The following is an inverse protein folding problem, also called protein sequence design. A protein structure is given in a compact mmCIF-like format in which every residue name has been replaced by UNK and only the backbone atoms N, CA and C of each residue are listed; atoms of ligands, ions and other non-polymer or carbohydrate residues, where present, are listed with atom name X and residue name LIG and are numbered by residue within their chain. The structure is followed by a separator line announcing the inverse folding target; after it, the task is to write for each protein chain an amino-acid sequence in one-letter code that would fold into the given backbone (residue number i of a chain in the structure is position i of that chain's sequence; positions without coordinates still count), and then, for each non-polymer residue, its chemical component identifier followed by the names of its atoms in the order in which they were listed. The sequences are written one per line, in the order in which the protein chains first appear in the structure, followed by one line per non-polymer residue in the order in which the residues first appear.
data_IF_715104648182
#
_entry.id   IF_715104648182
#
_cell.length_a   1.000
_cell.length_b   1.000
_cell.length_c   1.000
_cell.angle_alpha   90.00
_cell.angle_beta   90.00
_cell.angle_gamma   90.00
#
_symmetry.space_group_name_H-M   'P 1'
#
loop_
_entity.id
_entity.type
_entity.pdbx_description
1 polymer ?
#
# COMPACT_ATOMS: atom_id res chain seq x y z
N UNK A 1 -4.43 -8.44 6.85
CA UNK A 1 -4.08 -7.37 5.72
C UNK A 1 -5.16 -6.51 5.50
N UNK A 2 -4.78 -5.36 5.77
CA UNK A 2 -5.61 -3.81 5.00
C UNK A 2 -5.14 -3.46 3.79
N UNK A 3 -5.50 -3.77 3.02
CA UNK A 3 -5.19 -3.41 1.54
C UNK A 3 -5.23 -1.27 0.94
N UNK A 4 -5.19 -1.21 2.05
CA UNK A 4 -5.54 0.58 2.00
C UNK A 4 -6.77 1.32 1.79
N UNK A 5 -6.94 2.37 1.63
CA UNK A 5 -8.65 3.25 1.99
C UNK A 5 -8.82 2.57 3.78
N UNK A 6 -8.49 2.97 4.32
CA UNK A 6 -8.71 2.82 5.68
C UNK A 6 -10.05 3.45 5.93
N UNK A 7 -9.79 4.27 5.94
CA UNK A 7 -10.76 5.58 5.96
C UNK A 7 -10.84 6.03 4.63
N UNK A 8 -12.29 7.11 4.37
CA UNK A 8 -12.58 7.68 2.76
C UNK A 8 -12.38 9.39 3.00
N UNK A 9 -10.95 9.39 3.00
CA UNK A 9 -10.62 10.96 3.26
C UNK A 9 -11.21 11.14 4.56
N UNK A 10 -10.72 10.68 6.01
CA UNK A 10 -11.79 10.97 6.82
C UNK A 10 -11.02 10.49 8.16
N UNK A 11 -9.96 11.22 8.31
CA UNK A 11 -8.60 10.94 8.97
C UNK A 11 -9.31 10.91 10.76
N UNK A 12 -10.19 11.60 10.98
CA UNK A 12 -10.60 11.69 12.35
C UNK A 12 -11.42 10.03 12.65
N UNK A 13 -11.44 9.30 11.65
CA UNK A 13 -12.17 8.12 11.70
C UNK A 13 -10.77 7.11 12.03
N UNK A 14 -9.59 7.63 11.99
CA UNK A 14 -8.89 6.57 12.30
C UNK A 14 -9.04 5.76 13.67
N UNK A 15 -8.83 6.42 14.77
CA UNK A 15 -9.03 5.81 15.91
C UNK A 15 -10.16 5.20 16.49
N UNK A 16 -11.80 5.22 15.78
CA UNK A 16 -12.96 4.15 15.71
C UNK A 16 -12.04 3.24 14.70
N UNK A 17 -11.97 3.42 13.37
CA UNK A 17 -11.25 2.30 12.88
C UNK A 17 -10.56 1.32 13.76
N UNK A 18 -9.34 2.15 14.19
CA UNK A 18 -8.35 1.07 15.37
C UNK A 18 -8.99 0.57 15.98
N UNK A 19 -9.81 1.49 17.18
CA UNK A 19 -11.05 0.23 17.92
C UNK A 19 -11.88 -0.88 17.33
N UNK A 20 -12.49 -0.54 16.28
CA UNK A 20 -13.21 -1.56 15.51
C UNK A 20 -12.06 -2.90 15.11
N UNK A 21 -11.16 -3.07 14.68
CA UNK A 21 -10.10 -3.81 14.14
C UNK A 21 -9.24 -4.58 15.67
N UNK A 22 -9.48 -3.59 16.50
CA UNK A 22 -8.87 -4.32 17.84
C UNK A 22 -10.06 -5.19 18.37
N UNK A 23 -11.40 -5.28 18.37
CA UNK A 23 -11.97 -6.15 18.65
C UNK A 23 -12.11 -7.54 17.54
N UNK A 24 -11.17 -7.07 16.47
CA UNK A 24 -11.18 -8.89 16.17
C UNK A 24 -10.42 -9.56 16.89
N UNK A 25 -10.19 -9.38 17.85
CA UNK A 25 -8.82 -10.82 18.25
C UNK A 25 -7.80 -10.86 17.55
N UNK A 26 -7.23 -10.56 16.57
CA UNK A 26 -6.36 -10.41 15.72
C UNK A 26 -5.60 -9.48 15.57
N UNK A 27 -4.17 -10.04 15.24
CA UNK A 27 -3.18 -9.15 15.07
C UNK A 27 -3.48 -8.13 13.78
N UNK A 28 -3.52 -7.42 12.82
CA UNK A 28 -3.94 -6.54 12.03
C UNK A 28 -3.36 -5.79 11.01
N UNK A 29 -2.62 -5.90 10.11
CA UNK A 29 -1.45 -5.06 9.19
C UNK A 29 -2.16 -4.63 8.40
N UNK A 30 -1.82 -3.32 8.00
CA UNK A 30 -2.26 -2.40 7.33
C UNK A 30 -1.76 -1.73 6.29
N UNK A 31 -2.04 -0.80 5.58
CA UNK A 31 -1.11 -0.82 4.06
C UNK A 31 -2.22 1.28 4.30
N UNK A 32 -1.34 1.41 3.34
CA UNK A 32 -1.81 2.99 2.76
C UNK A 32 -2.30 3.23 1.81
N UNK A 33 -3.49 3.41 1.26
CA UNK A 33 -4.02 3.73 0.09
C UNK A 33 -4.43 5.22 -0.19
N UNK A 34 -4.88 5.62 -1.37
CA UNK A 34 -5.31 6.72 -1.75
C UNK A 34 -6.14 7.59 -0.52
N UNK A 35 -6.84 7.28 -0.42
CA UNK A 35 -7.93 8.08 0.46
C UNK A 35 -7.53 8.10 2.03
N UNK A 36 -6.26 7.66 2.21
CA UNK A 36 -5.34 8.23 3.83
C UNK A 36 -4.78 9.11 3.68
N UNK A 37 -4.50 9.65 2.23
CA UNK A 37 -3.69 10.99 2.36
C UNK A 37 -5.13 12.16 2.46
N UNK A 38 -5.96 11.70 2.73
CA UNK A 38 -7.13 12.90 2.73
C UNK A 38 -7.34 13.89 1.96
N UNK A 39 -7.07 13.30 0.32
CA UNK A 39 -7.06 14.21 -0.37
C UNK A 39 -8.34 15.09 -0.94
N UNK A 40 -9.28 14.62 -0.74
CA UNK A 40 -10.73 15.01 -0.89
C UNK A 40 -11.63 15.41 0.21
N UNK A 41 -11.22 15.85 1.46
CA UNK A 41 -11.36 15.82 2.81
C UNK A 41 -11.80 16.87 2.82
N UNK A 42 -13.29 17.06 3.22
CA UNK A 42 -14.22 18.13 3.61
C UNK A 42 -14.19 17.84 5.09
N UNK A 43 -13.76 17.62 5.72
CA UNK A 43 -13.39 17.49 7.12
C UNK A 43 -13.84 18.95 7.78
N UNK A 44 -14.48 18.57 8.76
CA UNK A 44 -14.50 20.05 9.33
C UNK A 44 -13.57 20.59 10.44
N UNK A 45 -12.25 20.11 10.29
CA UNK A 45 -10.79 20.24 11.00
C UNK A 45 -9.93 20.93 9.37
N UNK A 46 -10.25 20.83 8.17
CA UNK A 46 -9.63 21.39 7.64
C UNK A 46 -9.05 22.72 7.39
N UNK A 47 -9.40 23.69 7.98
CA UNK A 47 -8.23 24.73 7.97
C UNK A 47 -7.16 24.60 8.75
N UNK A 48 -7.40 23.62 9.46
CA UNK A 48 -5.97 23.37 10.49
C UNK A 48 -4.61 22.43 9.51
N UNK A 49 -5.10 21.79 8.41
CA UNK A 49 -4.23 21.12 7.30
C UNK A 49 -4.12 21.88 6.20
N UNK A 50 -3.35 22.80 6.01
CA UNK A 50 -3.30 23.21 4.56
C UNK A 50 -1.98 22.34 4.14
N UNK A 51 -1.06 21.75 4.73
CA UNK A 51 -0.05 21.21 4.34
C UNK A 51 -0.20 20.03 3.43
N UNK A 52 0.14 20.09 2.33
CA UNK A 52 0.60 18.90 1.39
C UNK A 52 1.25 17.84 2.04
N UNK A 53 1.01 16.65 2.21
CA UNK A 53 1.29 15.27 2.53
C UNK A 53 0.77 15.13 4.57
N UNK A 54 -0.60 15.99 4.71
CA UNK A 54 -0.41 16.24 5.85
C UNK A 54 -1.23 14.61 6.31
N UNK A 55 -1.98 13.72 5.34
CA UNK A 55 -2.37 12.68 5.55
C UNK A 55 -1.09 11.69 5.46
N UNK A 56 -0.28 11.41 4.75
CA UNK A 56 1.01 10.72 5.00
C UNK A 56 1.57 10.89 6.48
N UNK A 57 1.77 11.84 6.79
CA UNK A 57 2.17 11.95 8.31
C UNK A 57 1.84 11.29 9.23
N UNK A 58 -0.08 11.68 9.18
CA UNK A 58 -1.02 11.10 10.18
C UNK A 58 -1.65 9.71 9.95
N UNK A 59 -1.03 9.47 8.77
CA UNK A 59 -1.30 7.36 8.89
C UNK A 59 0.26 6.99 9.41
N UNK A 60 1.29 7.58 9.46
CA UNK A 60 2.70 7.30 10.06
C UNK A 60 2.46 7.45 11.09
N UNK A 61 1.80 8.52 11.94
CA UNK A 61 1.59 8.18 13.47
C UNK A 61 0.49 7.24 13.93
N UNK A 62 -0.48 7.18 13.07
CA UNK A 62 -1.66 6.02 13.51
C UNK A 62 -1.46 4.50 13.24
N UNK A 63 -0.60 4.62 12.45
CA UNK A 63 -0.07 2.69 12.05
C UNK A 63 1.04 2.37 11.57
N UNK A 64 2.23 3.60 11.62
CA UNK A 64 3.49 3.26 11.57
C UNK A 64 3.57 3.76 10.60
N UNK A 65 5.08 2.66 9.85
CA UNK A 65 5.61 2.79 8.47
C UNK A 65 4.77 2.33 7.33
N UNK A 66 4.68 2.89 5.97
CA UNK A 66 4.03 2.83 4.88
C UNK A 66 4.75 1.51 4.22
N UNK A 67 5.84 1.19 4.42
CA UNK A 67 6.59 0.07 3.63
C UNK A 67 7.18 -0.86 5.05
N UNK A 68 7.45 -1.70 4.77
CA UNK A 68 7.39 -2.73 6.10
C UNK A 68 7.32 -4.36 5.52
N UNK A 69 7.77 -5.01 6.38
CA UNK A 69 8.04 -6.69 6.35
C UNK A 69 7.98 -7.25 6.98
N UNK A 70 7.50 -8.57 7.21
CA UNK A 70 8.08 -9.57 8.16
C UNK A 70 7.67 -10.90 7.89
N UNK A 71 8.05 -11.63 8.45
CA UNK A 71 8.12 -12.90 8.23
C UNK A 71 7.14 -13.99 8.63
N UNK A 72 6.38 -14.82 8.45
CA UNK A 72 5.26 -16.13 8.95
C UNK A 72 5.82 -17.00 8.32
N UNK A 73 6.92 -18.08 9.15
CA UNK A 73 7.51 -19.25 8.87
C UNK A 73 8.50 -18.55 7.52
N UNK A 74 8.37 -19.52 6.54
CA UNK A 74 9.45 -19.39 5.18
C UNK A 74 8.25 -18.47 4.28
N UNK A 75 7.16 -17.73 4.58
CA UNK A 75 6.95 -16.73 3.54
C UNK A 75 7.37 -15.03 4.37
N UNK A 76 7.83 -14.82 2.80
CA UNK A 76 8.18 -13.46 3.53
C UNK A 76 6.87 -12.40 3.05
N UNK A 77 6.73 -11.28 3.61
CA UNK A 77 5.63 -10.60 3.68
C UNK A 77 5.60 -9.35 3.44
N UNK A 78 5.48 -8.36 2.66
CA UNK A 78 5.74 -7.41 2.67
C UNK A 78 4.61 -6.23 2.50
N UNK A 79 4.45 -5.46 2.83
CA UNK A 79 3.79 -4.11 2.66
C UNK A 79 4.23 -2.74 2.39
N UNK A 80 4.48 -2.37 0.84
CA UNK A 80 4.59 -1.31 0.13
C UNK A 80 3.79 -0.95 -0.30
N UNK A 81 4.11 0.97 -0.26
CA UNK A 81 3.16 2.21 -0.45
C UNK A 81 3.53 1.83 -2.14
N UNK A 82 2.33 1.90 -2.52
CA UNK A 82 1.94 2.14 -4.55
C UNK A 82 1.81 3.48 -5.22
N UNK A 83 0.97 4.09 -3.60
CA UNK A 83 0.54 5.73 -3.74
C UNK A 83 1.43 6.84 -3.49
N UNK A 84 1.88 7.81 -4.27
CA UNK A 84 2.79 9.10 -3.80
C UNK A 84 1.98 10.34 -4.35
N UNK A 85 1.94 11.48 -3.43
CA UNK A 85 1.17 12.19 -3.28
C UNK A 85 1.69 13.03 -4.55
N UNK A 86 1.25 13.81 -5.03
CA UNK A 86 1.80 15.02 -6.26
C UNK A 86 1.78 16.35 -5.45
N UNK A 87 1.10 16.87 -4.68
CA UNK A 87 0.66 18.10 -4.25
C UNK A 87 -0.89 18.05 -4.94
N UNK A 88 -1.61 19.11 -3.98
CA UNK A 88 -2.71 20.16 -5.12
C UNK A 88 -4.15 18.96 -5.23
N UNK A 89 -4.10 18.32 -3.59
CA UNK A 89 -4.96 16.86 -3.83
C UNK A 89 -4.80 15.58 -4.63
N UNK A 90 -3.90 15.85 -5.65
CA UNK A 90 -3.76 14.82 -6.93
C UNK A 90 -2.36 13.70 -6.28
N UNK A 91 -2.54 12.81 -6.79
CA UNK A 91 -1.53 11.52 -6.27
C UNK A 91 -1.39 10.76 -7.57
N UNK A 92 -0.15 10.00 -7.91
CA UNK A 92 -0.42 8.50 -8.59
C UNK A 92 0.35 7.44 -8.54
N UNK A 93 -0.37 6.49 -8.75
CA UNK A 93 -0.01 5.30 -8.45
C UNK A 93 1.81 4.92 -8.84
N UNK A 94 2.95 4.83 -8.38
CA UNK A 94 4.06 4.65 -8.48
C UNK A 94 4.51 3.97 -7.24
N UNK A 95 5.73 3.02 -7.79
CA UNK A 95 6.95 3.41 -6.61
C UNK A 95 7.92 4.27 -7.23
N UNK A 96 8.61 4.83 -5.92
CA UNK A 96 9.29 5.83 -5.84
C UNK A 96 11.05 5.24 -5.97
N UNK A 97 11.75 5.91 -6.68
CA UNK A 97 13.32 5.39 -6.52
C UNK A 97 13.52 4.73 -4.50
N UNK A 98 12.87 5.53 -4.07
CA UNK A 98 13.14 5.36 -2.41
C UNK A 98 12.74 3.87 -2.36
N UNK A 99 11.46 3.59 -2.77
CA UNK A 99 10.52 2.74 -3.12
C UNK A 99 11.19 1.50 -3.27
N UNK A 100 11.81 1.65 -3.76
CA UNK A 100 12.72 0.47 -4.91
C UNK A 100 14.05 0.24 -4.26
N UNK A 101 14.65 1.18 -3.88
CA UNK A 101 15.51 0.56 -2.70
C UNK A 101 15.70 0.40 -1.75
N UNK A 102 14.29 0.72 -1.10
CA UNK A 102 14.29 0.15 0.31
C UNK A 102 13.65 -1.49 0.12
N UNK A 103 13.13 -1.82 -1.22
CA UNK A 103 12.27 -3.28 -1.55
C UNK A 103 13.81 -3.80 -1.75
N UNK A 104 14.79 -3.52 -2.60
CA UNK A 104 15.85 -4.03 -3.06
C UNK A 104 16.82 -4.40 -1.37
N UNK A 105 16.88 -3.34 -1.05
CA UNK A 105 17.77 -4.03 0.47
C UNK A 105 16.76 -5.29 1.20
N UNK A 106 15.73 -4.74 1.40
CA UNK A 106 14.96 -6.05 2.12
C UNK A 106 15.01 -6.95 1.51
N UNK A 107 14.50 -7.56 0.10
CA UNK A 107 15.31 -8.23 -0.53
C UNK A 107 16.20 -9.40 -0.32
N UNK A 108 17.49 -8.32 -0.26
CA UNK A 108 18.85 -8.92 0.51
C UNK A 108 18.94 -9.99 1.24
N UNK A 109 18.25 -10.06 2.27
CA UNK A 109 17.97 -10.27 3.19
C UNK A 109 16.90 -11.47 3.07
N UNK A 110 16.36 -12.10 2.25
CA UNK A 110 15.47 -13.20 2.05
C UNK A 110 16.13 -13.94 0.79
N UNK A 111 16.26 -15.34 1.11
CA UNK A 111 16.92 -16.34 -0.02
C UNK A 111 15.74 -16.12 -0.85
N UNK A 112 16.91 -16.11 -1.86
CA UNK A 112 15.90 -16.48 -3.79
C UNK A 112 15.61 -18.16 -3.42
N UNK A 113 14.06 -17.83 -4.40
CA UNK A 113 13.46 -18.92 -4.52
C UNK A 113 12.09 -18.93 -3.20
N UNK A 114 12.51 -18.47 -2.38
CA UNK A 114 11.70 -17.95 -1.34
C UNK A 114 9.98 -17.54 -1.46
N UNK A 115 9.30 -17.88 -0.93
CA UNK A 115 7.47 -17.47 -1.22
C UNK A 115 7.72 -15.97 -0.63
N UNK A 116 7.28 -15.00 -1.68
CA UNK A 116 6.85 -13.93 -1.23
C UNK A 116 5.64 -12.98 -1.35
N UNK A 117 5.13 -12.76 -0.43
CA UNK A 117 3.43 -11.96 -0.92
C UNK A 117 3.84 -10.75 -0.64
N UNK A 118 3.80 -9.85 -1.44
CA UNK A 118 3.92 -8.27 -1.67
C UNK A 118 2.01 -7.74 -1.95
N UNK A 119 2.29 -6.95 -0.63
CA UNK A 119 0.59 -6.34 -0.67
C UNK A 119 1.02 -4.62 -1.18
N UNK A 120 0.07 -4.09 -1.81
CA UNK A 120 0.45 -2.73 -2.17
C UNK A 120 -1.19 -2.43 -2.28
N UNK A 121 -1.42 -0.92 -2.65
CA UNK A 121 -2.95 -0.49 -2.47
C UNK A 121 -3.41 -0.80 -4.06
N UNK A 122 -2.73 -0.20 -5.29
CA UNK A 122 -2.86 0.20 -6.23
C UNK A 122 -2.35 -1.78 -7.21
N UNK A 123 -3.15 -1.89 -8.12
CA UNK A 123 -2.85 -3.08 -8.68
C UNK A 123 -1.15 -2.90 -9.87
N UNK A 124 -0.38 -3.68 -9.87
CA UNK A 124 0.38 -3.64 -10.15
C UNK A 124 0.75 -4.45 -12.02
N UNK A 125 -0.53 -5.09 -12.34
CA UNK A 125 -0.51 -5.53 -13.77
C UNK A 125 -1.22 -4.94 -14.53
N UNK A 126 -0.82 -4.77 -15.99
CA UNK A 126 -1.55 -3.92 -16.82
C UNK A 126 -2.75 -4.47 -17.14
N UNK A 127 -3.26 -5.65 -16.92
CA UNK A 127 -4.23 -6.34 -17.89
C UNK A 127 -5.66 -6.08 -16.43
N UNK A 128 -5.73 -5.40 -15.67
CA UNK A 128 -6.90 -5.09 -14.74
C UNK A 128 -8.20 -4.46 -16.20
N UNK A 129 -9.30 -5.22 -15.48
CA UNK A 129 -10.79 -4.62 -16.10
C UNK A 129 -10.88 -3.50 -15.51
N UNK A 130 -10.59 -3.09 -14.60
CA UNK A 130 -10.80 -1.85 -13.94
C UNK A 130 -10.05 -0.28 -14.36
N UNK A 131 -11.16 0.27 -15.07
CA UNK A 131 -10.06 1.39 -15.54
C UNK A 131 -9.40 2.53 -14.39
N UNK A 132 -8.28 2.32 -14.66
CA UNK A 132 -7.47 3.46 -13.93
C UNK A 132 -6.54 2.09 -12.70
N UNK A 133 -5.29 2.66 -12.33
CA UNK A 133 -4.59 2.07 -11.21
C UNK A 133 -3.95 1.17 -11.35
N UNK A 134 -2.79 1.27 -12.60
CA UNK A 134 -1.79 0.56 -12.51
C UNK A 134 -0.44 1.23 -11.91
N UNK A 135 0.07 0.89 -11.00
CA UNK A 135 1.24 1.35 -10.36
C UNK A 135 2.49 1.63 -11.56
N UNK A 136 2.70 3.09 -11.52
CA UNK A 136 3.89 2.97 -12.77
C UNK A 136 5.37 2.43 -11.72
N UNK A 137 6.48 2.41 -13.35
CA UNK A 137 7.33 1.51 -12.32
C UNK A 137 7.23 0.23 -11.84
N UNK A 138 6.47 -0.23 -12.25
CA UNK A 138 5.99 -2.06 -12.11
C UNK A 138 6.95 -2.52 -12.49
N UNK A 139 7.35 -2.22 -13.62
CA UNK A 139 8.61 -3.02 -14.42
C UNK A 139 9.99 -3.54 -13.78
N UNK A 140 10.16 -2.57 -13.06
CA UNK A 140 11.21 -2.24 -12.06
C UNK A 140 10.87 -3.21 -10.59
N UNK A 141 10.05 -2.85 -10.19
CA UNK A 141 9.48 -4.02 -9.43
C UNK A 141 9.55 -5.47 -9.60
N UNK A 142 9.06 -6.25 -10.55
CA UNK A 142 9.15 -7.27 -11.00
C UNK A 142 10.53 -7.76 -11.27
N UNK A 143 11.20 -7.04 -11.81
CA UNK A 143 12.30 -7.07 -12.27
C UNK A 143 13.49 -7.91 -10.86
N UNK A 144 12.62 -7.05 -9.55
CA UNK A 144 13.36 -7.73 -8.24
C UNK A 144 12.87 -8.42 -7.84
N UNK A 145 11.39 -8.86 -8.20
CA UNK A 145 10.76 -10.06 -7.61
C UNK A 145 11.11 -11.06 -8.20
N UNK A 146 11.46 -11.24 -9.16
CA UNK A 146 12.10 -12.34 -10.63
C UNK A 146 12.36 -13.56 -9.58
N UNK A 147 13.44 -13.47 -8.79
CA UNK A 147 14.19 -14.37 -7.79
C UNK A 147 13.43 -15.29 -7.14
N UNK A 148 12.34 -14.44 -6.74
CA UNK A 148 11.31 -15.01 -5.75
C UNK A 148 10.00 -15.63 -6.25
N UNK A 149 9.22 -16.70 -5.67
CA UNK A 149 7.83 -17.13 -6.20
C UNK A 149 6.74 -15.78 -4.76
N UNK A 150 6.45 -15.65 -6.20
CA UNK A 150 5.87 -13.95 -5.96
C UNK A 150 4.26 -14.27 -6.14
N UNK A 151 2.85 -14.00 -5.13
CA UNK A 151 1.86 -13.26 -4.50
C UNK A 151 1.66 -12.20 -4.89
N UNK A 152 0.89 -11.41 -5.28
CA UNK A 152 0.96 -9.75 -5.56
C UNK A 152 -1.00 -9.40 -5.05
N UNK A 153 -0.74 -9.19 -3.61
CA UNK A 153 -1.98 -8.76 -2.93
C UNK A 153 -2.27 -6.90 -3.31
N UNK A 154 -4.12 -7.11 -4.08
CA UNK A 154 -4.07 -5.46 -4.27
C UNK A 154 -5.49 -5.21 -3.68
N UNK A 155 -5.85 -3.66 -4.02
CA UNK A 155 -7.06 -3.37 -3.52
C UNK A 155 -7.30 -2.24 -4.62
N UNK A 156 -7.59 -0.96 -4.55
CA UNK A 156 -8.42 0.24 -4.83
C UNK A 156 -9.59 -0.49 -6.15
N UNK A 157 -9.18 -0.90 -7.02
CA UNK A 157 -10.51 -1.17 -8.09
C UNK A 157 -11.69 -1.72 -7.38
N UNK A 158 -11.62 -1.59 -5.90
CA UNK A 158 -13.21 -2.79 -5.79
C UNK A 158 -13.58 -3.54 -6.69
N UNK A 159 -12.77 -4.23 -7.09
CA UNK A 159 -13.19 -5.80 -7.41
C UNK A 159 -12.20 -6.87 -7.29
N UNK A 160 -12.96 -7.65 -7.46
CA UNK A 160 -12.27 -9.02 -7.03
C UNK A 160 -11.91 -9.87 -8.66
N UNK A 161 -10.29 -9.76 -8.91
CA UNK A 161 -9.93 -10.10 -10.02
C UNK A 161 -8.69 -11.23 -9.45
N UNK A 162 -8.39 -12.32 -10.21
CA UNK A 162 -7.69 -13.22 -10.16
C UNK A 162 -6.90 -13.43 -11.31
N UNK A 163 -5.67 -12.70 -11.20
CA UNK A 163 -4.62 -12.99 -12.86
C UNK A 163 -3.81 -14.32 -12.63
N UNK A 164 -4.19 -14.84 -13.02
CA UNK A 164 -2.63 -15.55 -13.18
C UNK A 164 -1.66 -15.45 -14.37
N UNK A 165 -0.18 -15.35 -14.37
CA UNK A 165 0.79 -15.04 -14.71
C UNK A 165 0.66 -15.88 -15.99
N UNK A 166 1.15 -14.57 -17.25
CA UNK A 166 0.93 -15.23 -18.57
C UNK A 166 1.92 -16.85 -18.35
N UNK A 167 1.59 -17.37 -19.55
CA UNK A 167 2.22 -19.09 -19.60
C UNK A 167 3.98 -18.41 -20.29
#
# INVERSE_FOLDING_TARGET
MGLGDLVWDAMNLYAPYRQAVSNLGMTMFQLMGNHDFNLLYKSITQTDHPADGYGEQNYYQSFGPANYSFNIGKVHVIAMKDIDYDGNKKYTERFTPEDLDWLRKDLSYVPKGNIVFLNVHAPVANNTVAAGGNARNANALFQLLRPYQVQIFSGHTHFYENQLPAP
#
